data_IF_321603803703
#
_entry.id   IF_321603803703
#
_cell.length_a   1.000
_cell.length_b   1.000
_cell.length_c   1.000
_cell.angle_alpha   90.00
_cell.angle_beta   90.00
_cell.angle_gamma   90.00
#
_symmetry.space_group_name_H-M   'P 1'
#
loop_
_entity.id
_entity.type
_entity.pdbx_description
1 polymer ?
#
# COMPACT_ATOMS: atom_id res chain seq x y z
N UNK A 1 3.69 -1.19 -9.14
CA UNK A 1 3.39 -1.40 -8.15
C UNK A 1 1.75 -1.78 -7.98
N UNK A 2 0.63 -1.22 -8.80
CA UNK A 2 -0.59 -1.47 -8.78
C UNK A 2 -1.29 -2.95 -8.80
N UNK A 3 -0.54 -3.47 -9.94
CA UNK A 3 -0.75 -5.13 -9.93
C UNK A 3 0.06 -5.70 -8.71
N UNK A 4 0.42 -5.50 -7.87
CA UNK A 4 1.57 -6.11 -6.59
C UNK A 4 0.21 -5.92 -5.70
N UNK A 5 0.09 -4.50 -5.47
CA UNK A 5 -1.43 -4.29 -4.31
C UNK A 5 -2.75 -5.01 -4.65
N UNK A 6 -3.09 -4.96 -5.91
CA UNK A 6 -4.10 -5.78 -6.26
C UNK A 6 -3.88 -7.23 -5.81
N UNK A 7 -2.77 -7.91 -6.19
CA UNK A 7 -2.73 -9.11 -5.92
C UNK A 7 -2.20 -9.54 -3.89
N UNK A 8 -2.24 -8.71 -3.45
CA UNK A 8 -1.90 -8.38 -2.46
C UNK A 8 -3.45 -8.18 -1.87
N UNK A 9 -4.43 -7.69 -2.22
CA UNK A 9 -5.92 -7.42 -1.97
C UNK A 9 -6.61 -8.92 -2.49
N UNK A 10 -6.20 -9.52 -3.01
CA UNK A 10 -6.87 -10.72 -3.63
C UNK A 10 -6.44 -11.76 -2.54
N UNK A 11 -5.21 -11.77 -2.05
CA UNK A 11 -5.01 -12.58 -0.64
C UNK A 11 -5.59 -12.72 0.05
N UNK A 12 -5.80 -11.77 0.93
CA UNK A 12 -6.40 -10.79 2.02
C UNK A 12 -7.67 -11.38 1.35
N UNK A 13 -8.12 -11.02 0.62
CA UNK A 13 -9.34 -11.54 0.36
C UNK A 13 -9.90 -13.43 0.53
N UNK A 14 -8.99 -13.79 0.45
CA UNK A 14 -8.60 -15.45 0.23
C UNK A 14 -8.65 -15.66 2.04
N UNK A 15 -7.69 -14.87 2.41
CA UNK A 15 -7.60 -15.47 3.82
C UNK A 15 -8.55 -14.92 4.93
N UNK A 16 -9.63 -14.28 4.49
CA UNK A 16 -10.72 -13.64 4.81
C UNK A 16 -12.08 -14.31 4.87
N UNK A 17 -11.63 -15.24 4.10
CA UNK A 17 -12.84 -16.14 3.39
C UNK A 17 -12.71 -17.81 4.19
N UNK A 18 -11.37 -17.69 4.34
CA UNK A 18 -10.98 -19.32 4.36
C UNK A 18 -11.38 -19.90 5.36
N UNK A 19 -12.17 -20.97 5.75
CA UNK A 19 -12.62 -21.49 7.14
C UNK A 19 -12.13 -22.80 7.16
N UNK A 20 -11.12 -23.41 6.36
CA UNK A 20 -10.73 -24.23 6.85
C UNK A 20 -8.86 -24.13 7.77
N UNK A 21 -8.73 -24.79 8.60
CA UNK A 21 -7.49 -24.27 9.67
C UNK A 21 -6.47 -24.29 9.30
N UNK A 22 -6.13 -25.94 8.53
CA UNK A 22 -4.53 -26.19 7.70
C UNK A 22 -4.33 -25.09 6.62
N UNK A 23 -5.51 -24.89 5.69
CA UNK A 23 -5.23 -23.83 4.24
C UNK A 23 -5.29 -22.21 5.06
N UNK A 24 -6.17 -22.30 5.64
CA UNK A 24 -5.95 -20.39 6.20
C UNK A 24 -4.65 -20.50 6.72
N UNK A 25 -4.26 -21.16 8.03
CA UNK A 25 -2.36 -20.67 8.58
C UNK A 25 -1.30 -21.01 7.53
N UNK A 26 -1.56 -21.62 6.12
CA UNK A 26 -0.84 -21.73 5.40
C UNK A 26 -1.15 -20.48 4.32
N UNK A 27 -2.27 -19.63 4.04
CA UNK A 27 -2.31 -18.72 3.35
C UNK A 27 -1.86 -17.64 4.29
N UNK A 28 -2.44 -17.54 5.65
CA UNK A 28 -1.62 -16.40 6.37
C UNK A 28 -0.02 -16.10 6.79
N UNK A 29 0.35 -16.95 6.35
CA UNK A 29 1.98 -17.49 6.53
C UNK A 29 2.26 -16.43 5.26
N UNK A 30 2.14 -17.20 4.08
CA UNK A 30 2.61 -16.43 2.64
C UNK A 30 2.26 -15.19 2.57
N UNK A 31 0.86 -15.19 3.01
CA UNK A 31 0.19 -13.12 3.09
C UNK A 31 1.39 -12.41 3.74
N UNK A 32 1.79 -13.07 4.99
CA UNK A 32 2.62 -12.60 5.53
C UNK A 32 3.93 -12.31 4.95
N UNK A 33 4.99 -12.98 4.62
CA UNK A 33 6.32 -12.97 3.34
C UNK A 33 5.67 -11.65 2.53
N UNK A 34 4.48 -11.86 1.72
CA UNK A 34 4.20 -10.80 0.88
C UNK A 34 4.19 -9.65 1.45
N UNK A 35 3.26 -9.30 2.30
CA UNK A 35 2.92 -7.92 3.11
C UNK A 35 4.60 -7.80 3.01
N UNK A 36 5.56 -8.31 3.84
CA UNK A 36 7.06 -7.99 4.46
C UNK A 36 7.77 -7.56 2.90
N UNK A 37 7.42 -8.44 1.72
CA UNK A 37 7.92 -8.29 0.47
C UNK A 37 7.36 -6.45 0.08
N UNK A 38 6.25 -6.82 -0.27
CA UNK A 38 5.68 -5.33 -0.47
C UNK A 38 6.19 -4.04 -0.09
N UNK A 39 5.86 -4.15 1.58
CA UNK A 39 6.54 -3.04 2.34
C UNK A 39 7.94 -2.29 2.04
N UNK A 40 9.15 -3.39 1.63
CA UNK A 40 10.65 -3.19 1.11
C UNK A 40 10.35 -2.41 0.24
N UNK A 41 9.57 -2.70 -0.95
CA UNK A 41 8.97 -1.79 -2.24
C UNK A 41 8.77 -0.89 -2.09
N UNK A 42 7.55 -0.79 -1.11
CA UNK A 42 6.54 0.49 -1.04
C UNK A 42 7.57 1.27 0.00
N UNK A 43 8.77 1.27 0.86
CA UNK A 43 9.95 1.88 1.46
C UNK A 43 10.20 2.73 -0.33
N UNK A 44 10.97 1.85 -0.85
CA UNK A 44 11.91 2.23 -1.99
C UNK A 44 10.93 2.96 -2.94
N UNK A 45 9.49 3.10 -3.13
CA UNK A 45 9.14 3.89 -4.25
C UNK A 45 8.96 4.95 -3.51
N UNK A 46 8.28 5.32 -2.14
CA UNK A 46 8.59 6.82 -1.03
C UNK A 46 9.58 7.46 -1.07
N UNK A 47 10.63 6.86 -1.36
CA UNK A 47 12.21 7.02 -1.03
C UNK A 47 12.38 7.50 -2.68
N UNK A 48 11.98 7.21 -3.51
CA UNK A 48 11.83 7.58 -5.23
C UNK A 48 11.06 9.05 -5.28
N UNK A 49 9.77 8.89 -4.80
CA UNK A 49 8.97 10.23 -5.13
C UNK A 49 9.65 11.08 -4.54
N UNK A 50 10.28 11.51 -3.26
CA UNK A 50 10.51 12.15 -2.41
C UNK A 50 11.86 13.19 -3.15
N UNK A 51 12.48 11.77 -3.85
CA UNK A 51 13.99 12.77 -4.05
C UNK A 51 13.47 12.64 -5.84
N UNK A 52 12.72 12.51 -6.00
CA UNK A 52 12.65 12.78 -7.63
C UNK A 52 11.32 13.07 -8.23
N UNK A 53 10.31 12.63 -8.07
CA UNK A 53 9.38 13.31 -8.28
C UNK A 53 7.98 14.18 -7.73
N UNK A 54 8.47 14.92 -6.69
CA UNK A 54 7.70 15.38 -5.47
C UNK A 54 8.81 17.10 -6.04
N UNK A 55 10.42 17.12 -6.10
CA UNK A 55 10.84 18.38 -6.77
C UNK A 55 10.79 18.59 -7.98
N UNK A 56 10.35 17.48 -8.69
CA UNK A 56 9.87 17.52 -10.45
C UNK A 56 8.37 18.74 -10.46
N UNK A 57 7.69 17.60 -9.40
CA UNK A 57 6.31 18.71 -9.52
C UNK A 57 6.41 19.57 -9.21
N UNK A 58 7.05 20.43 -7.73
CA UNK A 58 7.11 21.54 -7.54
C UNK A 58 7.67 22.63 -8.46
N UNK A 59 8.51 22.00 -9.15
CA UNK A 59 9.17 23.24 -10.11
C UNK A 59 8.46 23.29 -11.37
N UNK A 60 7.65 22.05 -12.14
CA UNK A 60 6.92 22.08 -13.17
C UNK A 60 5.43 22.43 -13.18
N UNK A 61 5.12 22.50 -11.71
CA UNK A 61 3.52 22.56 -11.95
C UNK A 61 3.22 23.66 -11.05
N UNK A 62 4.14 24.17 -9.55
CA UNK A 62 4.23 24.94 -8.73
C UNK A 62 3.19 24.48 -7.70
N UNK A 63 3.48 23.06 -7.60
CA UNK A 63 2.30 22.36 -6.70
C UNK A 63 2.86 22.78 -5.20
N UNK A 64 1.59 22.84 -4.56
CA UNK A 64 1.85 23.63 -3.12
C UNK A 64 2.65 22.12 -2.69
N UNK A 65 3.31 23.02 -1.12
CA UNK A 65 4.15 22.12 -0.01
C UNK A 65 2.65 21.53 0.45
N UNK A 66 1.97 21.46 0.43
CA UNK A 66 0.28 21.22 1.51
C UNK A 66 -0.14 19.98 0.91
N UNK A 67 -0.23 19.51 -0.48
CA UNK A 67 -0.71 18.66 -1.12
C UNK A 67 0.22 17.13 -0.49
N UNK A 68 1.84 17.27 -0.83
CA UNK A 68 2.97 16.01 -0.37
C UNK A 68 2.78 15.94 0.86
N UNK A 69 2.58 16.95 2.08
CA UNK A 69 2.11 16.74 3.78
C UNK A 69 1.22 15.69 3.46
N UNK A 70 -0.13 15.63 2.96
CA UNK A 70 -1.17 15.45 2.63
C UNK A 70 -0.66 13.59 2.04
N UNK A 71 -0.11 13.33 1.25
CA UNK A 71 0.63 12.17 0.29
C UNK A 71 1.49 11.59 1.54
N UNK A 72 1.90 12.05 2.38
CA UNK A 72 2.87 11.49 3.55
C UNK A 72 1.83 11.18 4.90
N UNK A 73 0.95 12.06 5.08
CA UNK A 73 0.00 11.36 5.76
C UNK A 73 -0.83 10.27 5.54
N UNK A 74 -1.12 9.71 4.19
CA UNK A 74 -2.12 8.46 4.07
C UNK A 74 -0.78 7.49 3.93
N UNK A 75 0.23 7.51 3.25
CA UNK A 75 1.47 6.86 3.38
C UNK A 75 2.08 6.37 5.10
N UNK A 76 2.21 7.09 6.13
CA UNK A 76 1.77 7.06 7.43
C UNK A 76 0.43 6.30 7.91
N UNK A 77 -0.53 6.59 7.52
CA UNK A 77 -1.69 5.92 7.56
C UNK A 77 -1.47 4.13 7.28
N UNK A 78 -1.45 4.57 6.28
CA UNK A 78 -1.68 2.81 5.62
C UNK A 78 -0.06 1.89 5.93
N UNK A 79 0.79 2.60 6.29
CA UNK A 79 1.96 1.49 7.24
C UNK A 79 1.41 1.53 8.73
N UNK A 80 0.86 2.07 9.56
CA UNK A 80 -0.06 1.94 10.65
C UNK A 80 -0.52 0.85 10.65
N UNK A 81 -1.22 0.65 9.83
CA UNK A 81 -2.30 -0.33 9.26
C UNK A 81 -1.65 -1.68 9.28
N UNK A 82 -1.24 -1.72 8.31
CA UNK A 82 0.59 -2.88 8.19
C UNK A 82 1.44 -3.57 9.56
N UNK A 83 1.81 -2.11 9.91
CA UNK A 83 2.08 -2.57 11.14
C UNK A 83 1.32 -3.27 12.12
N UNK A 84 0.14 -3.06 12.61
CA UNK A 84 -0.60 -3.50 13.23
C UNK A 84 -1.30 -4.93 12.80
N UNK A 85 -1.21 -5.33 11.56
CA UNK A 85 -1.41 -6.26 11.19
C UNK A 85 0.06 -7.36 11.35
N UNK A 86 1.24 -6.85 10.91
CA UNK A 86 2.36 -7.34 11.23
C UNK A 86 2.64 -7.94 13.31
N UNK A 87 2.28 -6.71 13.78
CA UNK A 87 2.55 -6.78 15.04
C UNK A 87 1.38 -7.88 16.33
N UNK A 88 -0.01 -7.57 15.16
CA UNK A 88 -0.99 -8.60 16.14
C UNK A 88 -0.89 -10.26 15.04
N UNK A 89 -0.40 -10.28 14.24
CA UNK A 89 0.29 -11.85 13.46
C UNK A 89 1.32 -12.14 14.89
N UNK A 90 2.45 -11.43 14.83
CA UNK A 90 3.50 -12.15 15.39
C UNK A 90 3.13 -12.40 17.22
N UNK A 91 2.19 -12.00 17.61
CA UNK A 91 1.60 -11.58 19.20
C UNK A 91 0.61 -13.12 18.92
N UNK A 92 0.04 -13.45 17.84
CA UNK A 92 -1.09 -14.45 17.55
C UNK A 92 -0.70 -15.92 17.88
N UNK A 93 -1.47 -16.39 18.83
CA UNK A 93 -1.33 -18.02 19.26
C UNK A 93 -1.84 -18.95 17.61
N UNK A 94 -0.68 -20.05 17.61
CA UNK A 94 -1.11 -20.59 16.11
C UNK A 94 -1.41 -21.94 16.99
N UNK A 95 -2.69 -22.93 15.99
CA UNK A 95 -2.92 -22.31 15.30
C UNK A 95 -3.84 -20.91 14.38
N UNK A 96 -4.24 -19.72 13.84
CA UNK A 96 -5.18 -19.47 13.73
C UNK A 96 -6.06 -19.38 13.36
N UNK A 97 -7.35 -18.98 14.08
CA UNK A 97 -8.92 -19.09 13.47
C UNK A 97 -9.53 -18.33 12.94
N UNK A 98 -10.37 -18.75 12.08
CA UNK A 98 -10.85 -17.59 10.87
C UNK A 98 -11.45 -16.66 11.25
N UNK A 99 -11.98 -16.49 12.78
CA UNK A 99 -12.23 -15.46 13.55
C UNK A 99 -11.11 -14.22 13.43
N UNK A 100 -9.75 -14.70 14.06
CA UNK A 100 -8.87 -13.94 14.32
C UNK A 100 -8.23 -13.66 12.61
N UNK A 101 -7.93 -14.47 11.28
CA UNK A 101 -8.27 -14.34 10.29
C UNK A 101 -8.67 -13.08 9.75
N UNK A 102 -9.86 -13.07 10.25
CA UNK A 102 -10.93 -11.57 9.67
C UNK A 102 -10.55 -10.39 10.70
N UNK A 103 -10.03 -10.79 11.96
CA UNK A 103 -9.67 -9.27 12.29
C UNK A 103 -7.88 -9.11 11.62
N UNK A 104 -7.32 -9.83 11.47
CA UNK A 104 -5.63 -9.58 10.96
C UNK A 104 -6.36 -8.92 9.02
N UNK A 105 -7.08 -9.27 8.54
CA UNK A 105 -7.00 -9.08 7.47
C UNK A 105 -7.81 -7.95 6.94
N UNK A 106 -8.46 -7.62 8.46
CA UNK A 106 -9.39 -6.25 8.66
C UNK A 106 -8.07 -4.85 8.57
N UNK A 107 -7.03 -4.76 8.68
CA UNK A 107 -5.79 -3.87 9.10
C UNK A 107 -5.51 -3.97 7.46
N UNK A 108 -5.52 -5.07 6.59
CA UNK A 108 -4.05 -4.80 5.51
C UNK A 108 -5.80 -4.13 4.14
N UNK A 109 -6.80 -4.77 4.87
CA UNK A 109 -7.64 -4.22 3.55
C UNK A 109 -7.97 -2.55 3.99
N UNK A 110 -8.34 -2.13 4.96
CA UNK A 110 -7.88 -0.62 5.16
C UNK A 110 -6.52 0.10 4.78
N UNK A 111 -5.30 -0.58 5.06
CA UNK A 111 -3.97 0.02 4.08
C UNK A 111 -4.77 -0.13 2.45
N UNK A 112 -4.68 -0.98 2.29
CA UNK A 112 -5.25 -1.22 0.97
C UNK A 112 -5.72 -0.19 0.50
N UNK A 113 -6.98 0.46 0.93
CA UNK A 113 -8.27 1.85 0.60
C UNK A 113 -7.03 3.10 0.43
N UNK A 114 -6.15 3.42 1.61
CA UNK A 114 -5.18 4.21 1.62
C UNK A 114 -4.64 4.55 0.36
N UNK A 115 -3.71 3.31 -0.10
CA UNK A 115 -2.42 2.70 -1.13
C UNK A 115 -3.18 2.97 -2.18
N UNK A 116 -4.21 2.48 -2.41
CA UNK A 116 -5.22 2.34 -3.93
C UNK A 116 -5.59 4.10 -4.27
N UNK A 117 -6.02 4.75 -3.33
CA UNK A 117 -6.23 6.14 -3.57
C UNK A 117 -5.30 7.02 -3.66
N UNK A 118 -3.74 6.52 -2.97
CA UNK A 118 -2.71 7.09 -2.87
C UNK A 118 -2.23 6.75 -4.80
N UNK A 119 -1.93 5.61 -4.92
CA UNK A 119 -1.46 5.27 -6.61
C UNK A 119 -2.32 6.57 -7.63
N UNK A 120 -3.70 6.30 -7.22
CA UNK A 120 -4.02 6.80 -8.46
C UNK A 120 -4.27 8.13 -8.07
N UNK A 121 -3.84 8.84 -6.98
CA UNK A 121 -3.65 10.28 -7.64
C UNK A 121 -2.40 10.42 -7.79
N UNK A 122 -1.02 9.75 -7.87
CA UNK A 122 -0.14 9.89 -7.81
C UNK A 122 -0.10 9.71 -9.33
N UNK A 123 -0.69 8.63 -9.96
CA UNK A 123 -1.06 8.69 -11.52
C UNK A 123 -1.44 9.83 -12.36
N UNK A 124 -2.45 10.63 -11.53
CA UNK A 124 -3.10 12.27 -11.89
C UNK A 124 -2.33 13.77 -12.37
N UNK A 125 -0.69 13.41 -11.10
CA UNK A 125 0.32 13.88 -11.21
C UNK A 125 1.41 13.67 -12.46
N UNK A 126 1.21 12.79 -12.27
CA UNK A 126 2.32 12.46 -13.85
C UNK A 126 1.45 12.51 -14.44
N UNK A 127 0.04 11.99 -14.94
CA UNK A 127 -0.48 12.77 -16.83
C UNK A 127 -0.51 13.95 -16.79
N UNK A 128 -0.47 14.81 -15.72
CA UNK A 128 -0.53 16.22 -15.81
C UNK A 128 0.88 16.68 -16.20
N UNK A 129 1.93 16.26 -15.72
CA UNK A 129 3.55 16.46 -15.66
C UNK A 129 3.33 16.40 -17.36
N UNK A 130 3.17 14.95 -17.92
CA UNK A 130 3.42 14.40 -19.15
C UNK A 130 2.33 15.17 -20.37
N UNK A 131 1.49 16.06 -20.24
CA UNK A 131 0.32 16.60 -20.79
C UNK A 131 0.93 18.05 -21.24
N UNK A 132 1.46 18.26 -19.98
CA UNK A 132 2.73 19.66 -19.99
C UNK A 132 3.51 19.73 -20.51
N UNK A 133 4.26 18.35 -21.05
CA UNK A 133 5.59 18.46 -21.02
C UNK A 133 5.33 18.19 -22.83
N UNK A 134 4.40 17.59 -23.55
CA UNK A 134 3.76 17.47 -24.86
C UNK A 134 3.53 19.17 -25.27
N UNK A 135 3.10 20.13 -24.29
CA UNK A 135 2.58 21.25 -24.82
C UNK A 135 3.79 22.29 -25.26
N UNK A 136 5.42 22.03 -24.49
CA UNK A 136 6.99 22.65 -24.77
C UNK A 136 6.82 21.47 -25.50
N UNK A 137 6.74 21.24 -25.98
CA UNK A 137 7.64 20.41 -27.36
C UNK A 137 7.32 20.90 -28.69
N UNK A 138 7.82 22.32 -29.45
CA UNK A 138 7.76 22.95 -30.13
C UNK A 138 9.05 23.94 -30.76
#
# INVERSE_FOLDING_TARGET
MEEELADLYAQVCTVRKDEDILHLNAHVRMLNERVKHFMTEWSAHIAWEKTELFPYAVWYLETEPDLFTLMEQDYGLAERFIGSFLNTLEQSVLPISPEEAKALSSYLLQAYAFLKNRLNEEEEIIETLEDHSNVYSY
#
